data_IF_236979228033
#
_entry.id   IF_236979228033
#
_cell.length_a   1.000
_cell.length_b   1.000
_cell.length_c   1.000
_cell.angle_alpha   90.00
_cell.angle_beta   90.00
_cell.angle_gamma   90.00
#
_symmetry.space_group_name_H-M   'P 1'
#
loop_
_entity.id
_entity.type
_entity.pdbx_description
1 polymer ?
#
# COMPACT_ATOMS: atom_id res chain seq x y z
N UNK A 1 38.70 37.95 -38.55
CA UNK A 1 39.02 36.91 -37.44
C UNK A 1 39.04 36.77 -35.90
N UNK A 2 39.45 37.62 -35.76
CA UNK A 2 39.54 37.94 -33.95
C UNK A 2 38.35 37.79 -33.15
N UNK A 3 36.99 38.64 -33.70
CA UNK A 3 35.80 38.95 -33.56
C UNK A 3 35.09 37.70 -33.64
N UNK A 4 35.11 36.51 -34.11
CA UNK A 4 34.30 35.98 -35.19
C UNK A 4 34.57 34.38 -33.88
N UNK A 5 36.15 34.35 -33.35
CA UNK A 5 36.22 33.15 -32.65
C UNK A 5 35.68 33.74 -31.31
N UNK A 6 35.72 35.09 -30.84
CA UNK A 6 35.32 35.53 -29.75
C UNK A 6 33.86 34.98 -29.96
N UNK A 7 33.36 35.33 -30.62
CA UNK A 7 31.63 35.33 -30.65
C UNK A 7 30.97 33.86 -30.48
N UNK A 8 32.03 32.77 -31.00
CA UNK A 8 32.16 31.18 -30.79
C UNK A 8 32.25 30.85 -29.49
N UNK A 9 33.19 31.49 -29.00
CA UNK A 9 33.70 31.08 -27.19
C UNK A 9 32.59 31.17 -26.12
N UNK A 10 31.56 32.30 -26.94
CA UNK A 10 30.72 32.83 -26.17
C UNK A 10 29.62 32.04 -26.05
N UNK A 11 29.52 31.63 -27.29
CA UNK A 11 27.97 30.74 -27.85
C UNK A 11 28.31 29.03 -26.74
N UNK A 12 29.13 28.50 -26.91
CA UNK A 12 30.27 27.22 -26.53
C UNK A 12 29.94 27.53 -24.83
N UNK A 13 29.99 28.69 -24.16
CA UNK A 13 30.08 28.61 -22.66
C UNK A 13 28.87 28.99 -22.40
N UNK A 14 27.77 29.77 -23.08
CA UNK A 14 26.47 29.49 -22.68
C UNK A 14 25.77 28.48 -23.19
N UNK A 15 26.22 27.67 -24.30
CA UNK A 15 25.67 26.33 -24.44
C UNK A 15 25.93 25.09 -23.05
N UNK A 16 27.51 25.26 -23.08
CA UNK A 16 27.39 24.08 -21.92
C UNK A 16 27.37 24.73 -20.39
N UNK A 17 26.70 25.98 -19.85
CA UNK A 17 26.29 26.65 -19.27
C UNK A 17 24.85 26.06 -19.16
N UNK A 18 23.98 26.06 -19.37
CA UNK A 18 22.48 25.92 -20.01
C UNK A 18 21.98 24.13 -19.91
N UNK A 19 23.61 23.35 -20.29
CA UNK A 19 23.61 22.02 -20.62
C UNK A 19 23.64 21.75 -19.19
N UNK A 20 24.71 21.90 -18.16
CA UNK A 20 25.00 22.34 -16.72
C UNK A 20 24.17 22.35 -16.01
N UNK A 21 23.20 23.07 -16.37
CA UNK A 21 21.99 23.68 -15.22
C UNK A 21 20.60 22.84 -15.78
N UNK A 22 20.72 22.15 -16.65
CA UNK A 22 19.38 21.17 -17.13
C UNK A 22 20.03 19.92 -16.59
N UNK A 23 21.02 19.47 -16.45
CA UNK A 23 21.82 18.65 -15.64
C UNK A 23 21.29 18.44 -14.22
N UNK A 24 21.64 19.28 -13.52
CA UNK A 24 21.52 19.93 -11.95
C UNK A 24 20.42 19.83 -11.72
N UNK A 25 19.38 19.70 -12.23
CA UNK A 25 18.00 19.77 -12.14
C UNK A 25 17.26 18.33 -12.32
N UNK A 26 17.90 17.40 -12.82
CA UNK A 26 17.93 15.97 -13.06
C UNK A 26 17.78 15.48 -11.62
N UNK A 27 19.16 15.35 -11.20
CA UNK A 27 19.76 14.92 -10.06
C UNK A 27 19.56 15.26 -8.93
N UNK A 28 18.20 16.31 -8.32
CA UNK A 28 17.89 16.58 -7.21
C UNK A 28 17.44 15.11 -6.39
N UNK A 29 18.00 14.87 -5.32
CA UNK A 29 17.51 13.47 -4.31
C UNK A 29 16.34 13.58 -4.64
N UNK A 30 15.46 12.19 -5.12
CA UNK A 30 13.56 12.24 -4.84
C UNK A 30 13.44 12.50 -3.21
N UNK A 31 12.86 13.74 -3.04
CA UNK A 31 12.31 13.99 -1.59
C UNK A 31 12.25 13.26 -0.83
N UNK A 32 12.29 12.57 0.47
CA UNK A 32 12.06 11.43 1.00
C UNK A 32 11.45 11.71 2.57
N UNK A 33 10.35 11.50 3.02
CA UNK A 33 10.20 11.33 4.22
C UNK A 33 10.49 10.31 5.16
N UNK A 34 11.07 10.79 6.38
CA UNK A 34 11.70 9.77 7.60
C UNK A 34 10.50 9.83 8.66
N UNK A 35 10.05 8.71 9.01
CA UNK A 35 9.25 8.34 10.16
C UNK A 35 10.06 6.98 10.96
N UNK A 36 8.67 7.58 11.91
CA UNK A 36 9.50 6.07 13.12
C UNK A 36 8.10 5.81 13.67
N UNK A 37 8.29 4.32 13.81
CA UNK A 37 6.84 3.66 14.95
C UNK A 37 7.65 2.96 16.52
N UNK A 38 7.93 3.85 16.72
CA UNK A 38 8.66 2.83 18.33
C UNK A 38 9.72 3.02 17.62
N UNK A 39 10.94 1.87 17.89
CA UNK A 39 12.02 2.00 17.10
C UNK A 39 12.41 1.06 15.67
N UNK A 40 11.36 0.84 15.03
CA UNK A 40 11.18 0.98 13.50
C UNK A 40 11.57 2.16 12.82
N UNK A 41 12.33 2.49 12.31
CA UNK A 41 12.19 3.88 11.30
C UNK A 41 11.97 3.63 9.57
N UNK A 42 11.62 4.20 8.95
CA UNK A 42 11.03 4.12 7.64
C UNK A 42 11.55 5.22 6.76
N UNK A 43 11.35 5.20 5.64
CA UNK A 43 12.27 6.32 4.52
C UNK A 43 11.62 6.11 3.47
N UNK A 44 10.51 6.88 2.66
CA UNK A 44 9.78 6.69 1.71
C UNK A 44 9.45 7.86 1.03
N UNK A 45 9.12 7.74 -0.19
CA UNK A 45 8.50 8.94 -0.97
C UNK A 45 7.12 9.72 -0.43
N UNK A 46 7.38 10.82 -0.45
CA UNK A 46 5.72 11.41 0.03
C UNK A 46 4.48 10.88 -0.63
N UNK A 47 4.75 10.87 -1.94
CA UNK A 47 3.70 10.22 -2.68
C UNK A 47 3.09 9.15 -2.41
N UNK A 48 3.22 8.12 -1.49
CA UNK A 48 2.82 7.40 -0.70
C UNK A 48 1.97 7.36 0.26
N UNK A 49 2.55 8.69 1.12
CA UNK A 49 1.37 9.31 2.15
C UNK A 49 0.02 9.37 2.07
N UNK A 50 -0.63 8.91 3.34
CA UNK A 50 -1.91 8.90 2.98
C UNK A 50 -2.96 9.94 3.69
N UNK A 51 -2.29 10.46 4.44
CA UNK A 51 -2.25 11.47 5.22
C UNK A 51 -1.06 12.44 5.99
N UNK A 52 -1.77 13.82 6.49
CA UNK A 52 -0.85 14.90 6.57
C UNK A 52 0.25 14.33 7.57
N UNK A 53 -0.07 13.18 8.51
CA UNK A 53 0.77 13.02 9.61
C UNK A 53 1.69 12.32 9.03
N UNK A 54 1.63 10.48 8.24
CA UNK A 54 2.65 10.09 7.86
C UNK A 54 3.09 10.88 6.55
N UNK A 55 2.34 11.74 6.14
CA UNK A 55 3.83 13.07 5.23
C UNK A 55 4.32 13.88 5.75
N UNK A 56 4.11 13.92 7.29
CA UNK A 56 4.83 15.42 7.71
C UNK A 56 5.87 13.89 8.62
N UNK A 57 6.26 13.21 8.46
CA UNK A 57 7.44 12.12 9.24
C UNK A 57 7.52 12.44 11.11
N UNK A 58 8.80 12.16 10.92
CA UNK A 58 8.86 12.06 12.35
C UNK A 58 8.16 10.86 13.51
N UNK A 59 7.89 10.77 14.75
CA UNK A 59 7.22 9.89 15.68
C UNK A 59 6.04 9.80 15.13
N UNK A 60 5.21 8.76 15.05
CA UNK A 60 3.87 8.26 14.77
C UNK A 60 3.66 7.29 15.57
N UNK A 61 2.44 7.20 16.00
CA UNK A 61 1.53 6.06 16.59
C UNK A 61 1.32 4.81 15.29
N UNK A 62 1.16 5.48 14.24
CA UNK A 62 0.81 4.76 12.51
C UNK A 62 1.37 5.22 11.88
N UNK A 63 1.46 4.70 10.44
CA UNK A 63 1.88 4.98 9.17
C UNK A 63 0.78 4.82 8.45
N UNK A 64 0.17 5.57 7.85
CA UNK A 64 -0.88 5.08 6.83
C UNK A 64 -0.09 5.89 5.43
N UNK A 65 -0.06 4.38 4.10
CA UNK A 65 0.04 4.60 2.57
C UNK A 65 -1.48 4.50 2.04
N UNK A 66 -1.07 4.86 0.62
CA UNK A 66 -1.67 4.14 -0.58
C UNK A 66 -0.44 4.20 -1.91
N UNK A 67 -1.00 2.68 -2.57
CA UNK A 67 0.00 2.49 -3.57
C UNK A 67 -0.94 1.94 -4.62
N UNK A 68 -0.05 1.81 -5.56
CA UNK A 68 -1.19 1.53 -6.63
C UNK A 68 -0.71 0.18 -6.62
N UNK A 69 -2.32 -1.15 -7.31
CA UNK A 69 -1.51 -2.30 -7.35
C UNK A 69 -1.28 -3.28 -9.72
N UNK A 70 -0.53 -3.83 -9.50
CA UNK A 70 -0.09 -4.76 -8.78
C UNK A 70 0.96 -4.93 -7.76
N UNK A 71 1.78 -3.55 -8.52
CA UNK A 71 3.65 -3.25 -8.68
C UNK A 71 3.87 -2.76 -6.76
N UNK A 72 3.18 -1.97 -6.44
CA UNK A 72 2.69 -1.17 -5.32
C UNK A 72 3.62 0.03 -5.20
N UNK A 73 3.29 0.65 -6.64
CA UNK A 73 3.97 1.81 -6.54
C UNK A 73 3.88 3.15 -5.77
N UNK A 74 3.74 4.37 -6.13
CA UNK A 74 3.10 5.50 -5.88
C UNK A 74 2.40 5.96 -6.63
N UNK A 75 1.15 6.96 -5.96
CA UNK A 75 0.34 7.04 -6.68
C UNK A 75 0.85 8.65 -7.29
N UNK A 76 0.94 8.51 -8.87
CA UNK A 76 0.83 9.50 -10.04
C UNK A 76 0.43 10.69 -9.46
N UNK A 77 0.81 11.69 -9.06
CA UNK A 77 0.02 13.31 -9.09
C UNK A 77 -1.08 13.40 -10.58
N UNK A 78 -2.12 13.82 -10.28
CA UNK A 78 -3.15 14.02 -11.43
C UNK A 78 -2.60 15.31 -12.23
N UNK A 79 -2.28 15.15 -13.15
CA UNK A 79 -2.19 16.45 -13.88
C UNK A 79 -3.33 17.47 -13.71
N UNK A 80 -4.43 17.34 -13.90
CA UNK A 80 -5.63 17.67 -13.95
C UNK A 80 -6.61 17.43 -12.55
N UNK A 81 -7.42 17.82 -12.50
CA UNK A 81 -8.68 17.53 -11.50
C UNK A 81 -9.27 16.41 -12.26
N UNK A 82 -9.35 15.73 -11.81
CA UNK A 82 -10.27 14.19 -11.92
C UNK A 82 -11.64 14.12 -11.84
N UNK A 83 -12.37 13.98 -12.67
CA UNK A 83 -13.70 13.53 -12.71
C UNK A 83 -14.33 12.65 -11.77
N UNK A 84 -15.53 12.90 -10.79
CA UNK A 84 -15.68 11.29 -9.96
C UNK A 84 -15.66 10.36 -10.52
N UNK A 85 -15.67 10.15 -11.89
CA UNK A 85 -16.03 8.92 -12.41
C UNK A 85 -14.54 8.08 -12.54
N UNK A 86 -13.69 9.29 -13.14
CA UNK A 86 -11.94 8.99 -13.20
C UNK A 86 -11.26 8.41 -11.88
N UNK A 87 -12.02 9.56 -10.96
CA UNK A 87 -11.46 9.03 -9.65
C UNK A 87 -11.33 7.77 -8.90
N UNK A 88 -13.25 7.38 -8.85
CA UNK A 88 -13.47 5.70 -8.70
C UNK A 88 -12.82 4.64 -9.47
N UNK A 89 -12.56 5.19 -10.81
CA UNK A 89 -11.65 4.03 -11.76
C UNK A 89 -10.44 3.86 -11.04
N UNK A 90 -9.76 5.32 -10.83
CA UNK A 90 -8.26 5.13 -10.30
C UNK A 90 -8.00 4.48 -8.91
N UNK A 91 -9.59 4.72 -8.03
CA UNK A 91 -9.46 3.70 -6.40
C UNK A 91 -9.20 2.26 -6.49
N UNK A 92 -10.11 1.89 -7.94
CA UNK A 92 -10.33 0.29 -8.05
C UNK A 92 -8.54 -0.41 -8.29
N UNK A 93 -7.47 0.50 -8.27
CA UNK A 93 -5.93 0.18 -8.31
C UNK A 93 -5.17 0.60 -7.35
N UNK A 94 -5.76 0.90 -6.39
CA UNK A 94 -5.26 1.50 -5.07
C UNK A 94 -5.80 0.36 -3.87
N UNK A 95 -4.36 0.34 -3.15
CA UNK A 95 -3.83 -0.53 -1.81
C UNK A 95 -3.91 0.95 -1.17
N UNK A 96 -4.88 0.19 0.23
CA UNK A 96 -4.35 1.65 1.81
C UNK A 96 -3.71 0.45 2.61
N UNK A 97 -2.35 0.61 2.96
CA UNK A 97 -1.71 0.17 3.66
C UNK A 97 -1.52 1.08 5.50
N UNK A 98 -1.93 0.28 6.10
CA UNK A 98 -2.10 1.14 8.01
C UNK A 98 -0.65 0.26 8.41
N UNK A 99 0.31 0.73 8.47
CA UNK A 99 1.14 0.50 9.74
C UNK A 99 0.84 0.56 11.15
N UNK A 100 1.14 -0.48 12.17
CA UNK A 100 0.93 -0.09 13.18
C UNK A 100 2.06 -0.68 14.57
N UNK A 101 2.57 -0.17 15.74
CA UNK A 101 2.95 -1.34 16.65
C UNK A 101 2.11 -2.68 16.59
N UNK A 102 2.76 -3.58 16.72
CA UNK A 102 2.09 -4.68 17.16
C UNK A 102 1.21 -5.07 18.38
N UNK A 103 -0.05 -5.09 18.52
CA UNK A 103 -0.60 -5.43 19.85
C UNK A 103 -0.60 -6.25 20.66
N UNK A 104 -0.58 -6.56 21.85
CA UNK A 104 -0.31 -7.72 22.69
C UNK A 104 -1.20 -8.66 22.17
N UNK A 105 -1.72 -8.71 21.63
CA UNK A 105 -3.32 -9.82 21.10
C UNK A 105 -2.30 -11.21 20.22
N UNK A 106 -3.05 -11.59 20.09
CA UNK A 106 -2.75 -13.20 19.27
C UNK A 106 -2.53 -12.48 17.46
N UNK A 107 -1.55 -13.47 17.03
CA UNK A 107 -1.30 -13.24 15.51
C UNK A 107 -2.64 -13.06 14.67
N UNK A 108 -2.46 -12.45 13.68
CA UNK A 108 -3.23 -11.71 13.06
C UNK A 108 -3.97 -13.00 12.04
N UNK A 109 -2.76 -13.52 11.65
CA UNK A 109 -2.72 -15.47 10.93
C UNK A 109 -3.47 -15.98 11.50
N UNK A 110 -3.59 -16.22 13.21
CA UNK A 110 -4.77 -17.04 13.94
C UNK A 110 -5.86 -16.68 13.81
N UNK A 111 -6.72 -15.33 13.51
CA UNK A 111 -7.69 -14.95 13.72
C UNK A 111 -9.00 -15.94 12.56
N UNK A 112 -8.57 -16.31 11.76
CA UNK A 112 -9.09 -17.19 11.11
C UNK A 112 -10.36 -18.26 11.73
N UNK A 113 -9.16 -19.05 12.63
CA UNK A 113 -9.69 -20.33 13.40
C UNK A 113 -10.17 -19.91 14.74
N UNK A 114 -9.40 -19.20 15.27
CA UNK A 114 -9.44 -18.27 16.67
C UNK A 114 -11.23 -17.66 17.07
N UNK A 115 -10.86 -16.60 15.83
CA UNK A 115 -11.70 -15.14 15.89
C UNK A 115 -13.12 -15.35 15.46
N UNK A 116 -13.29 -16.00 13.89
CA UNK A 116 -13.81 -15.98 13.22
C UNK A 116 -14.73 -17.25 12.73
N UNK A 117 -13.68 -18.21 12.80
CA UNK A 117 -14.46 -19.93 12.99
C UNK A 117 -16.20 -19.94 13.85
N UNK A 118 -15.88 -19.30 14.92
CA UNK A 118 -17.26 -18.93 15.59
C UNK A 118 -18.00 -18.75 15.31
N UNK A 119 -18.39 -17.79 14.30
CA UNK A 119 -19.07 -17.24 13.55
C UNK A 119 -19.79 -17.79 11.89
N UNK A 120 -18.93 -18.09 11.64
CA UNK A 120 -18.91 -18.95 10.26
C UNK A 120 -20.46 -20.09 9.81
N UNK A 121 -21.00 -19.88 8.91
CA UNK A 121 -21.53 -21.15 8.41
C UNK A 121 -20.98 -22.16 8.23
N UNK A 122 -21.36 -23.66 8.27
CA UNK A 122 -21.12 -24.65 8.23
C UNK A 122 -20.43 -25.02 6.72
N UNK A 123 -21.07 -24.27 5.57
CA UNK A 123 -20.77 -24.30 4.10
C UNK A 123 -19.88 -23.94 3.86
N UNK A 124 -18.84 -24.14 3.06
CA UNK A 124 -17.76 -23.29 2.42
C UNK A 124 -17.95 -23.54 1.06
N UNK A 125 -17.17 -22.52 -0.01
CA UNK A 125 -17.92 -22.31 -1.24
C UNK A 125 -16.56 -22.21 -1.94
N UNK A 126 -16.13 -22.52 -3.35
CA UNK A 126 -14.82 -22.23 -3.90
C UNK A 126 -14.68 -20.81 -3.79
N UNK A 127 -14.02 -19.88 -4.12
CA UNK A 127 -13.49 -18.40 -4.29
C UNK A 127 -12.76 -18.63 -5.22
N UNK A 128 -12.13 -16.85 -5.67
CA UNK A 128 -11.35 -17.03 -6.72
C UNK A 128 -10.00 -16.94 -6.30
N UNK A 129 -8.83 -17.16 -7.10
CA UNK A 129 -8.19 -17.68 -7.42
C UNK A 129 -7.62 -19.05 -6.17
N UNK A 130 -8.49 -19.73 -6.43
CA UNK A 130 -8.22 -21.12 -5.21
C UNK A 130 -8.69 -20.71 -3.71
N UNK A 131 -8.75 -19.60 -3.09
CA UNK A 131 -8.97 -18.91 -1.69
C UNK A 131 -10.55 -20.42 -1.51
N UNK A 132 -11.13 -20.34 -0.69
CA UNK A 132 -12.19 -20.96 0.37
C UNK A 132 -12.83 -19.39 0.52
N UNK A 133 -14.23 -19.58 0.30
CA UNK A 133 -15.33 -18.95 0.88
C UNK A 133 -16.02 -19.13 1.79
N UNK A 134 -16.21 -18.69 2.79
CA UNK A 134 -17.18 -18.71 4.34
C UNK A 134 -18.17 -17.38 4.32
N UNK A 135 -19.42 -17.96 4.40
CA UNK A 135 -20.41 -16.39 5.04
C UNK A 135 -20.28 -16.66 6.73
N UNK A 136 -20.36 -15.49 6.67
CA UNK A 136 -20.82 -15.43 8.40
C UNK A 136 -22.19 -15.56 8.62
N UNK A 137 -22.80 -16.14 10.12
CA UNK A 137 -23.89 -16.15 9.98
C UNK A 137 -24.83 -14.90 9.99
N UNK A 138 -26.20 -14.98 10.14
CA UNK A 138 -27.12 -13.70 10.06
C UNK A 138 -26.67 -13.26 11.65
N UNK A 139 -27.05 -12.35 11.69
CA UNK A 139 -26.94 -11.19 13.36
C UNK A 139 -25.43 -11.71 13.76
N UNK A 140 -24.50 -11.77 13.12
CA UNK A 140 -23.03 -12.34 14.00
C UNK A 140 -22.48 -10.68 13.51
N UNK A 141 -21.29 -10.47 14.32
CA UNK A 141 -21.27 -8.81 14.07
C UNK A 141 -20.32 -8.54 12.84
N UNK A 142 -20.23 -9.43 11.47
CA UNK A 142 -19.59 -9.76 10.40
C UNK A 142 -20.61 -10.50 9.75
N UNK A 143 -21.92 -9.83 9.93
CA UNK A 143 -23.30 -10.84 8.69
C UNK A 143 -23.13 -9.77 7.50
N UNK A 144 -22.56 -8.51 7.04
CA UNK A 144 -22.19 -8.01 6.35
C UNK A 144 -21.00 -8.30 5.29
N UNK A 145 -20.45 -9.39 5.53
CA UNK A 145 -19.46 -9.76 5.00
C UNK A 145 -18.80 -11.30 4.83
N UNK A 146 -17.91 -11.40 3.48
CA UNK A 146 -17.64 -12.83 3.57
C UNK A 146 -16.15 -13.07 4.45
N UNK A 147 -15.91 -14.08 4.27
CA UNK A 147 -14.35 -14.79 4.88
C UNK A 147 -13.67 -15.29 3.55
N UNK A 148 -12.77 -15.27 2.80
CA UNK A 148 -12.30 -15.33 1.84
C UNK A 148 -10.76 -16.25 2.77
N UNK A 149 -10.85 -17.27 2.35
CA UNK A 149 -9.28 -17.97 3.68
C UNK A 149 -8.48 -18.44 2.35
N UNK A 150 -6.72 -18.38 2.52
CA UNK A 150 -6.10 -19.39 1.60
C UNK A 150 -5.88 -21.39 2.55
N UNK A 151 -6.39 -21.94 1.44
CA UNK A 151 -6.31 -23.63 2.39
C UNK A 151 -4.81 -23.34 2.80
N UNK A 152 -4.50 -24.52 3.80
CA UNK A 152 -5.42 -25.12 4.55
C UNK A 152 -6.08 -24.12 5.56
N UNK A 153 -5.80 -23.39 6.29
CA UNK A 153 -6.53 -23.08 7.60
C UNK A 153 -6.22 -21.10 7.51
N UNK A 154 -5.95 -20.27 6.27
CA UNK A 154 -5.62 -19.57 6.25
C UNK A 154 -4.81 -18.41 6.98
N UNK A 155 -4.00 -19.04 7.47
CA UNK A 155 -2.68 -18.41 7.86
C UNK A 155 -1.43 -17.44 7.33
N UNK A 156 -1.63 -18.06 5.53
CA UNK A 156 -1.09 -17.13 4.75
C UNK A 156 -1.64 -16.09 4.31
N UNK A 157 -2.96 -16.23 3.90
CA UNK A 157 -3.67 -14.83 3.67
C UNK A 157 -5.62 -15.62 4.29
N UNK A 158 -5.81 -14.41 4.64
CA UNK A 158 -7.70 -14.44 4.45
C UNK A 158 -7.90 -13.15 4.45
N UNK A 159 -9.20 -12.82 4.05
CA UNK A 159 -9.57 -11.58 3.69
C UNK A 159 -10.95 -11.55 4.21
N UNK A 160 -11.66 -10.11 4.68
CA UNK A 160 -12.78 -9.95 5.06
C UNK A 160 -13.35 -8.96 4.28
N UNK A 161 -14.63 -9.16 3.00
CA UNK A 161 -15.42 -8.72 2.04
C UNK A 161 -16.34 -8.40 2.38
N UNK A 162 -17.11 -7.11 2.12
CA UNK A 162 -18.29 -7.00 1.97
C UNK A 162 -19.08 -7.56 0.85
N UNK A 163 -19.81 -8.20 1.93
CA UNK A 163 -20.98 -8.94 0.62
C UNK A 163 -21.24 -7.93 -0.42
N UNK A 164 -21.31 -8.70 -2.38
CA UNK A 164 -21.83 -8.26 -2.90
C UNK A 164 -23.16 -7.26 -2.78
N UNK A 165 -23.18 -5.87 -3.28
CA UNK A 165 -24.00 -5.10 -3.36
C UNK A 165 -25.02 -5.81 -3.79
N UNK A 166 -26.37 -5.38 -3.65
CA UNK A 166 -27.37 -5.61 -4.42
C UNK A 166 -27.76 -4.64 -5.66
N UNK A 167 -27.38 -3.27 -5.87
CA UNK A 167 -27.34 -2.42 -6.34
C UNK A 167 -26.12 -1.95 -6.90
N UNK A 168 -25.73 -1.12 -7.90
CA UNK A 168 -25.09 -0.41 -8.87
C UNK A 168 -24.11 0.52 -7.77
N UNK A 169 -24.33 0.43 -6.34
CA UNK A 169 -23.94 1.60 -5.53
C UNK A 169 -22.73 1.79 -5.55
N UNK A 170 -22.18 2.57 -5.95
CA UNK A 170 -20.47 2.89 -6.70
C UNK A 170 -19.55 2.88 -5.16
N UNK A 171 -19.54 2.40 -4.22
CA UNK A 171 -18.46 2.54 -2.92
C UNK A 171 -17.56 1.25 -3.67
N UNK A 172 -16.19 1.65 -3.98
CA UNK A 172 -15.07 0.02 -4.15
C UNK A 172 -15.18 -0.05 -3.04
N UNK A 173 -15.52 -1.48 -3.32
CA UNK A 173 -15.91 -2.50 -2.34
C UNK A 173 -14.36 -3.01 -1.83
N UNK A 174 -14.16 -2.71 -0.73
CA UNK A 174 -12.61 -2.86 -0.15
C UNK A 174 -12.36 -4.08 0.60
N UNK A 175 -11.78 -5.43 0.41
CA UNK A 175 -11.54 -6.24 1.60
C UNK A 175 -10.40 -5.79 2.59
N UNK A 176 -10.24 -6.33 3.48
CA UNK A 176 -9.68 -6.70 4.35
C UNK A 176 -9.04 -7.29 4.70
N UNK A 177 -7.47 -7.16 5.00
CA UNK A 177 -6.68 -8.15 5.59
C UNK A 177 -5.54 -7.65 6.50
N UNK A 178 -5.32 -8.73 7.21
CA UNK A 178 -4.47 -8.17 8.45
C UNK A 178 -3.20 -8.92 8.59
N UNK A 179 -1.87 -8.63 8.20
CA UNK A 179 -0.80 -9.84 8.85
C UNK A 179 0.42 -8.81 9.98
N UNK A 180 1.11 -9.98 10.83
CA UNK A 180 2.04 -9.26 11.19
C UNK A 180 3.30 -9.23 10.59
N UNK A 181 4.07 -8.82 10.34
CA UNK A 181 5.71 -8.69 10.00
C UNK A 181 6.56 -7.74 10.66
N UNK A 182 7.85 -7.92 11.66
CA UNK A 182 8.73 -7.44 11.96
C UNK A 182 8.45 -7.06 12.99
N UNK A 183 7.48 -7.41 13.97
CA UNK A 183 6.91 -6.46 15.02
C UNK A 183 5.73 -5.14 14.98
N UNK A 184 5.37 -5.40 13.55
CA UNK A 184 4.15 -4.28 13.14
C UNK A 184 3.27 -4.89 13.05
N UNK A 185 2.02 -4.84 13.30
CA UNK A 185 0.69 -4.86 12.62
C UNK A 185 0.58 -3.90 10.91
N UNK A 186 0.25 -5.17 9.94
CA UNK A 186 0.39 -4.43 8.69
C UNK A 186 -1.65 -4.80 8.29
N UNK A 187 -2.07 -3.77 8.62
CA UNK A 187 -3.62 -3.83 8.05
C UNK A 187 -3.71 -3.41 6.09
N UNK A 188 -4.37 -3.92 5.51
CA UNK A 188 -4.42 -4.11 4.25
C UNK A 188 -5.78 -3.96 3.47
N UNK A 189 -6.04 -2.65 3.34
CA UNK A 189 -7.32 -2.76 2.41
C UNK A 189 -7.22 -2.76 0.62
N UNK A 190 -7.84 -3.01 0.12
CA UNK A 190 -7.96 -3.70 -1.41
C UNK A 190 -9.06 -4.00 -2.20
N UNK A 191 -9.65 -3.86 -3.61
CA UNK A 191 -10.33 -4.08 -4.00
C UNK A 191 -10.08 -5.11 -4.14
N UNK A 192 -11.74 -5.97 -4.05
CA UNK A 192 -12.30 -7.22 -4.02
C UNK A 192 -11.85 -8.19 -5.57
N UNK A 193 -11.70 -7.45 -6.64
CA UNK A 193 -11.63 -8.36 -7.78
C UNK A 193 -9.68 -8.47 -7.78
N UNK A 194 -8.75 -8.01 -7.00
CA UNK A 194 -7.53 -8.69 -6.88
C UNK A 194 -7.61 -9.69 -6.01
N UNK A 195 -8.71 -10.43 -5.05
CA UNK A 195 -8.96 -11.67 -4.58
C UNK A 195 -8.03 -13.17 -5.97
N UNK A 196 -8.46 -13.04 -7.20
CA UNK A 196 -7.71 -13.66 -7.88
C UNK A 196 -6.33 -14.00 -8.05
N UNK A 197 -5.74 -12.89 -7.21
CA UNK A 197 -4.18 -12.65 -7.78
C UNK A 197 -3.91 -12.41 -6.01
N UNK A 198 -4.13 -13.04 -5.27
CA UNK A 198 -4.31 -12.72 -3.97
C UNK A 198 -2.50 -13.33 -3.21
N UNK A 199 -2.05 -14.12 -3.72
CA UNK A 199 -0.55 -14.32 -3.66
C UNK A 199 0.76 -13.28 -4.04
N UNK A 200 -0.07 -12.90 -5.23
CA UNK A 200 0.81 -11.53 -5.78
C UNK A 200 0.19 -10.64 -4.68
N UNK A 201 -0.69 -10.04 -3.83
CA UNK A 201 -0.75 -9.18 -3.36
C UNK A 201 -0.42 -9.48 -1.91
N UNK A 202 -0.36 -10.65 -1.60
CA UNK A 202 0.63 -10.50 -0.38
C UNK A 202 1.83 -10.26 -0.31
N UNK A 203 2.45 -10.76 -1.28
CA UNK A 203 3.93 -10.91 -1.54
C UNK A 203 4.11 -9.62 -1.60
N UNK A 204 3.56 -9.06 -2.59
CA UNK A 204 3.74 -7.26 -2.76
C UNK A 204 3.79 -6.49 -1.52
N UNK A 205 2.79 -6.10 -1.01
CA UNK A 205 2.48 -6.14 0.72
C UNK A 205 3.76 -6.06 1.24
N UNK A 206 3.93 -7.79 1.69
CA UNK A 206 5.33 -7.73 2.49
C UNK A 206 6.38 -7.41 2.03
N UNK A 207 6.69 -7.36 0.60
CA UNK A 207 7.65 -6.43 -0.10
C UNK A 207 7.90 -5.08 0.45
N UNK A 208 6.83 -4.31 -0.21
CA UNK A 208 6.28 -3.16 0.74
C UNK A 208 6.65 -2.57 1.29
N UNK A 209 6.23 -3.26 2.53
CA UNK A 209 6.75 -2.90 3.72
C UNK A 209 8.24 -3.18 4.06
N UNK A 210 8.79 -3.80 3.28
CA UNK A 210 10.49 -4.11 3.53
C UNK A 210 11.09 -3.37 2.61
N UNK A 211 10.63 -2.26 1.43
CA UNK A 211 11.07 -1.20 0.86
C UNK A 211 10.93 0.06 1.50
N UNK A 212 10.14 0.55 2.27
CA UNK A 212 9.74 1.41 3.19
C UNK A 212 10.45 1.23 4.43
N UNK A 213 10.66 0.57 4.70
CA UNK A 213 11.72 0.05 6.30
C UNK A 213 12.79 0.08 5.92
N UNK A 214 13.62 1.51 6.84
CA UNK A 214 14.79 1.61 6.88
C UNK A 214 15.84 0.56 6.84
N UNK A 215 17.09 -0.10 6.07
CA UNK A 215 17.39 -1.35 6.77
C UNK A 215 18.56 -1.03 7.88
N UNK A 216 18.18 -1.76 9.51
CA UNK A 216 18.82 -1.00 10.55
C UNK A 216 20.68 -1.19 10.60
N UNK A 217 21.10 -0.46 9.35
CA UNK A 217 22.80 -0.14 8.94
C UNK A 217 23.11 0.63 10.02
N UNK A 218 22.61 1.15 10.61
CA UNK A 218 22.73 2.26 11.93
C UNK A 218 23.11 2.27 13.36
N UNK A 219 22.82 1.53 13.97
CA UNK A 219 22.33 1.20 15.39
C UNK A 219 23.74 0.64 15.86
N UNK A 220 24.93 0.56 15.34
CA UNK A 220 26.30 0.49 16.15
C UNK A 220 27.05 1.40 16.46
N UNK A 221 26.71 2.19 17.66
CA UNK A 221 27.86 3.12 18.18
C UNK A 221 27.58 3.70 19.65
#
# INVERSE_FOLDING_TARGET
MRLFLACLALLACLGLGAYCLLRAGADSPAATVEANIGDARFVFPPAYARDEATAAGGFQDRLAFIAVLPDFSPPRPAARALSPKALKERARDNAFITLSPKDDGADPADRPMQLYARFLEAEAVAGPGGLVMRRFEQGSPYDLEQLYVAPPDGRDFFARCPKPASDDSASAELCFFVFRVGGLDVELRFPTAQLENWETLNEGARAFVGRVRASGAGQRR
#
